data_IF_091493455834
#
_entry.id   IF_091493455834
#
_cell.length_a   1.000
_cell.length_b   1.000
_cell.length_c   1.000
_cell.angle_alpha   90.00
_cell.angle_beta   90.00
_cell.angle_gamma   90.00
#
_symmetry.space_group_name_H-M   'P 1'
#
loop_
_entity.id
_entity.type
_entity.pdbx_description
1 polymer ?
#
# COMPACT_ATOMS: atom_id res chain seq x y z
N UNK A 1 -7.21 28.88 1.47
CA UNK A 1 -5.69 27.52 1.43
C UNK A 1 -6.05 27.53 -0.14
N UNK A 2 -5.12 27.73 -0.58
CA UNK A 2 -4.69 26.89 -2.22
C UNK A 2 -4.94 25.31 -2.21
N UNK A 3 -5.63 24.67 -2.68
CA UNK A 3 -5.79 23.06 -3.08
C UNK A 3 -4.58 22.14 -3.19
N UNK A 4 -4.22 21.37 -2.66
CA UNK A 4 -3.08 20.74 -3.28
C UNK A 4 -3.21 19.85 -4.15
N UNK A 5 -3.08 20.12 -5.72
CA UNK A 5 -3.11 19.78 -6.63
C UNK A 5 -2.09 18.18 -7.33
N UNK A 6 -3.23 16.84 -7.46
CA UNK A 6 -2.83 15.79 -6.84
C UNK A 6 -2.64 15.17 -8.33
N UNK A 7 -1.81 14.51 -8.94
CA UNK A 7 -2.07 13.65 -10.16
C UNK A 7 -2.03 12.28 -9.35
N UNK A 8 -2.89 11.23 -10.50
CA UNK A 8 -2.46 9.94 -9.98
C UNK A 8 -1.91 9.52 -11.14
N UNK A 9 -1.11 7.96 -10.98
CA UNK A 9 -0.04 7.76 -11.88
C UNK A 9 -0.12 6.29 -11.68
N UNK A 10 -1.15 5.91 -12.76
CA UNK A 10 -1.87 4.42 -13.05
C UNK A 10 -3.00 4.60 -12.09
N UNK A 11 -3.89 3.84 -13.16
CA UNK A 11 -5.44 3.44 -12.45
C UNK A 11 -6.05 2.12 -12.49
N UNK A 12 -5.14 1.20 -11.35
CA UNK A 12 -5.38 0.19 -11.09
C UNK A 12 -6.50 0.06 -9.53
N UNK A 13 -6.43 -0.82 -9.05
CA UNK A 13 -7.48 -0.60 -7.88
C UNK A 13 -7.14 0.29 -7.10
N UNK A 14 -5.60 0.81 -6.58
CA UNK A 14 -5.22 1.52 -5.92
C UNK A 14 -5.69 3.05 -6.48
N UNK A 15 -5.67 3.39 -7.71
CA UNK A 15 -5.39 4.43 -8.39
C UNK A 15 -7.27 4.45 -8.11
N UNK A 16 -7.82 3.72 -8.49
CA UNK A 16 -9.68 3.95 -8.52
C UNK A 16 -9.98 4.41 -7.04
N UNK A 17 -9.43 3.87 -6.03
CA UNK A 17 -9.85 4.28 -4.72
C UNK A 17 -8.76 5.25 -4.01
N UNK A 18 -8.10 6.13 -4.59
CA UNK A 18 -6.73 7.33 -5.11
C UNK A 18 -7.82 8.38 -5.57
N UNK A 19 -8.62 8.15 -6.46
CA UNK A 19 -9.43 9.19 -7.01
C UNK A 19 -10.63 9.55 -6.27
N UNK A 20 -11.63 8.48 -5.43
CA UNK A 20 -12.03 8.85 -4.66
C UNK A 20 -12.02 9.48 -3.35
N UNK A 21 -10.45 8.82 -2.55
CA UNK A 21 -10.37 9.94 -1.59
C UNK A 21 -9.75 11.06 -2.15
N UNK A 22 -8.74 11.69 -3.27
CA UNK A 22 -8.72 13.12 -3.67
C UNK A 22 -10.07 13.75 -3.80
N UNK A 23 -11.34 13.30 -4.18
CA UNK A 23 -12.61 13.88 -4.27
C UNK A 23 -13.33 14.50 -2.76
N UNK A 24 -12.95 13.37 -2.38
CA UNK A 24 -13.37 13.57 -0.75
C UNK A 24 -12.51 14.19 -0.06
N UNK A 25 -11.11 14.67 -0.68
CA UNK A 25 -10.26 15.63 0.75
C UNK A 25 -10.51 16.75 0.22
N UNK A 26 -10.90 17.89 1.46
CA UNK A 26 -11.33 19.02 0.92
C UNK A 26 -10.26 20.22 0.88
N UNK A 27 -8.98 19.82 0.81
CA UNK A 27 -7.82 20.44 0.56
C UNK A 27 -6.67 20.06 -0.80
N UNK A 28 -7.48 19.18 -1.37
CA UNK A 28 -7.26 18.61 -2.47
C UNK A 28 -8.04 19.01 -3.72
N UNK A 29 -7.23 19.00 -5.30
CA UNK A 29 -8.22 19.04 -6.08
C UNK A 29 -7.05 17.98 -7.21
N UNK A 30 -7.76 17.30 -7.94
CA UNK A 30 -7.54 16.23 -9.44
C UNK A 30 -6.73 16.99 -10.26
N UNK A 31 -5.43 16.73 -10.65
CA UNK A 31 -4.96 17.75 -11.56
C UNK A 31 -4.64 16.58 -12.89
N UNK A 32 -5.14 15.30 -12.64
CA UNK A 32 -5.38 14.46 -14.10
C UNK A 32 -4.69 13.20 -13.41
N UNK A 33 -4.83 12.05 -14.13
CA UNK A 33 -4.69 10.51 -14.38
C UNK A 33 -3.49 10.15 -15.49
N UNK A 34 -2.38 9.40 -14.72
CA UNK A 34 -1.76 9.16 -15.95
C UNK A 34 -1.91 8.19 -16.42
N UNK A 35 -2.20 7.24 -17.51
CA UNK A 35 -2.40 5.90 -17.37
C UNK A 35 -1.64 5.82 -18.89
N UNK A 36 -0.96 4.42 -19.22
CA UNK A 36 -0.16 4.01 -20.22
C UNK A 36 -1.08 4.39 -21.75
N UNK A 37 -2.65 4.27 -21.75
CA UNK A 37 -3.20 3.92 -22.93
C UNK A 37 -3.95 5.76 -23.23
N UNK A 38 -3.36 6.60 -21.84
CA UNK A 38 -4.10 7.84 -21.90
C UNK A 38 -5.32 7.93 -21.69
N UNK A 39 -6.41 8.88 -23.33
CA UNK A 39 -7.32 9.13 -22.71
C UNK A 39 -8.00 7.65 -23.88
N UNK A 40 -7.13 6.63 -24.68
CA UNK A 40 -7.75 6.04 -25.14
C UNK A 40 -8.44 4.65 -24.02
N UNK A 41 -9.98 4.29 -24.53
CA UNK A 41 -10.59 3.38 -24.38
C UNK A 41 -10.56 3.46 -22.29
N UNK A 42 -11.22 5.32 -22.40
CA UNK A 42 -11.16 5.77 -20.91
C UNK A 42 -12.25 5.15 -20.00
N UNK A 43 -12.32 4.52 -18.79
CA UNK A 43 -13.37 3.88 -18.70
C UNK A 43 -14.58 4.97 -18.01
N UNK A 44 -15.75 4.72 -18.02
CA UNK A 44 -17.02 5.42 -18.04
C UNK A 44 -16.91 6.44 -17.25
N UNK A 45 -16.24 6.11 -15.39
CA UNK A 45 -16.52 6.96 -14.36
C UNK A 45 -15.23 8.38 -14.57
N UNK A 46 -14.23 7.92 -15.41
CA UNK A 46 -13.39 8.90 -16.06
C UNK A 46 -13.89 10.19 -17.09
N UNK A 47 -15.36 10.13 -17.23
CA UNK A 47 -15.49 10.96 -18.81
C UNK A 47 -15.19 11.75 -18.55
N UNK A 48 -15.47 13.30 -17.25
CA UNK A 48 -15.04 14.36 -16.98
C UNK A 48 -13.64 14.51 -16.69
N UNK A 49 -12.67 13.69 -16.39
CA UNK A 49 -11.40 13.67 -15.84
C UNK A 49 -10.61 14.07 -16.94
N UNK A 50 -9.28 14.73 -16.96
CA UNK A 50 -8.17 15.20 -17.24
C UNK A 50 -7.36 13.31 -17.55
N UNK A 51 -7.17 13.16 -18.02
CA UNK A 51 -6.23 11.66 -18.37
C UNK A 51 -5.30 12.14 -19.39
N UNK A 52 -3.92 11.61 -19.59
CA UNK A 52 -3.01 11.89 -20.02
C UNK A 52 -2.17 10.67 -20.06
N UNK A 53 -1.18 9.94 -21.23
CA UNK A 53 -0.19 9.33 -21.24
C UNK A 53 1.22 10.35 -20.53
N UNK A 54 1.44 10.75 -20.05
CA UNK A 54 2.36 11.33 -19.60
C UNK A 54 2.21 12.30 -18.74
N UNK A 55 2.90 12.48 -17.43
CA UNK A 55 2.62 13.54 -16.36
C UNK A 55 3.33 14.82 -16.82
N UNK A 56 4.23 15.11 -17.67
CA UNK A 56 4.41 16.59 -18.57
C UNK A 56 3.32 16.81 -19.14
N UNK A 57 2.45 16.58 -19.72
CA UNK A 57 0.90 16.86 -20.22
C UNK A 57 0.43 17.42 -19.13
N UNK A 58 0.48 17.08 -17.78
CA UNK A 58 -0.36 18.13 -16.90
C UNK A 58 0.39 19.21 -16.27
N UNK A 59 -0.96 20.47 -15.71
CA UNK A 59 -0.16 21.45 -15.76
C UNK A 59 -0.11 21.77 -14.11
N UNK A 60 0.54 22.50 -13.30
CA UNK A 60 0.42 22.68 -11.77
C UNK A 60 0.31 21.69 -10.70
N UNK A 61 0.77 20.59 -10.99
CA UNK A 61 1.03 19.37 -10.25
C UNK A 61 1.79 19.28 -9.11
N UNK A 62 1.13 19.47 -7.79
CA UNK A 62 1.96 19.50 -6.74
C UNK A 62 2.58 18.11 -5.85
N UNK A 63 1.87 16.83 -5.91
CA UNK A 63 2.49 15.70 -6.09
C UNK A 63 1.73 15.13 -6.77
N UNK A 64 2.45 13.67 -6.32
CA UNK A 64 1.94 12.83 -8.07
C UNK A 64 2.14 11.54 -6.63
N UNK A 65 0.34 10.73 -6.73
CA UNK A 65 0.19 9.35 -6.04
C UNK A 65 0.85 8.27 -7.28
N UNK A 66 1.97 7.66 -7.15
CA UNK A 66 2.41 6.52 -7.95
C UNK A 66 1.68 5.26 -7.32
N UNK A 67 0.62 5.31 -7.86
CA UNK A 67 -0.47 3.51 -8.01
C UNK A 67 0.16 3.01 -9.04
N UNK A 68 1.59 2.59 -9.38
CA UNK A 68 2.08 1.46 -10.21
C UNK A 68 2.36 0.47 -9.78
N UNK A 69 2.41 -0.30 -10.85
CA UNK A 69 3.33 -2.15 -9.92
C UNK A 69 4.69 -1.22 -9.24
N UNK A 70 4.62 -2.06 -8.14
CA UNK A 70 5.80 -1.98 -7.49
C UNK A 70 7.00 -1.71 -8.12
N UNK A 71 7.49 -2.68 -8.68
CA UNK A 71 8.86 -2.66 -9.32
C UNK A 71 8.76 -1.51 -10.46
N UNK A 72 8.08 -0.62 -10.62
CA UNK A 72 7.99 0.58 -11.81
C UNK A 72 7.70 1.71 -11.16
N UNK A 73 8.23 1.58 -9.24
CA UNK A 73 7.89 3.19 -8.38
C UNK A 73 9.31 3.68 -9.10
N UNK A 74 10.12 3.38 -8.72
CA UNK A 74 11.56 3.91 -8.63
C UNK A 74 11.49 4.61 -10.07
N UNK A 75 11.55 4.31 -11.23
CA UNK A 75 11.72 5.19 -12.49
C UNK A 75 10.54 6.22 -12.15
N UNK A 76 8.80 6.23 -11.66
CA UNK A 76 8.30 6.86 -12.53
C UNK A 76 8.30 8.03 -10.64
N UNK A 77 8.77 7.60 -10.26
CA UNK A 77 9.58 8.64 -9.10
C UNK A 77 10.36 9.51 -9.27
N UNK A 78 11.66 9.11 -9.83
CA UNK A 78 12.62 9.80 -10.26
C UNK A 78 11.96 10.77 -11.49
N UNK A 79 11.06 10.27 -11.81
CA UNK A 79 10.37 11.52 -13.51
C UNK A 79 10.08 12.59 -12.71
N UNK A 80 9.28 12.35 -12.09
CA UNK A 80 8.09 12.92 -10.95
C UNK A 80 8.74 14.30 -10.57
N UNK A 81 10.09 13.82 -9.87
CA UNK A 81 11.14 14.33 -8.60
C UNK A 81 11.50 15.29 -9.77
N UNK A 82 12.10 14.56 -11.16
CA UNK A 82 13.11 15.84 -11.55
C UNK A 82 12.27 17.12 -12.46
N UNK A 83 10.91 16.90 -12.30
CA UNK A 83 9.99 17.94 -12.59
C UNK A 83 9.77 19.08 -11.23
N UNK A 84 10.25 18.59 -10.16
CA UNK A 84 10.28 19.19 -8.33
C UNK A 84 8.20 18.65 -8.47
N UNK A 85 8.07 17.57 -8.39
CA UNK A 85 6.79 17.17 -8.33
C UNK A 85 7.28 16.47 -6.93
N UNK A 86 6.72 16.13 -5.82
CA UNK A 86 6.46 15.36 -4.57
C UNK A 86 5.90 14.00 -5.08
N UNK A 87 6.40 13.11 -4.57
CA UNK A 87 6.22 11.54 -4.60
C UNK A 87 5.41 10.73 -3.48
N UNK A 88 4.58 9.98 -3.55
CA UNK A 88 3.81 9.47 -2.84
C UNK A 88 3.59 7.71 -3.15
N UNK A 89 3.83 6.79 -2.54
CA UNK A 89 4.08 5.48 -2.89
C UNK A 89 3.83 4.41 -1.79
N UNK A 90 3.20 3.27 -2.29
CA UNK A 90 3.16 2.07 -1.28
C UNK A 90 4.14 0.81 -1.36
N UNK A 91 5.48 1.05 -1.98
CA UNK A 91 6.38 0.53 -2.50
C UNK A 91 6.22 -0.73 -1.50
N UNK A 92 6.16 -1.92 -1.88
CA UNK A 92 6.04 -3.43 -0.62
C UNK A 92 7.23 -4.43 -0.80
N UNK A 93 8.19 -4.04 -1.56
CA UNK A 93 9.91 -5.06 -1.29
C UNK A 93 10.35 -4.69 -0.04
N UNK A 94 10.10 -4.82 0.68
CA UNK A 94 10.61 -4.84 2.18
C UNK A 94 11.97 -5.24 2.42
N UNK A 95 12.49 -6.02 1.54
CA UNK A 95 14.47 -6.33 1.51
C UNK A 95 14.96 -4.68 0.76
N UNK A 96 14.32 -3.91 0.02
CA UNK A 96 14.36 -2.97 -0.86
C UNK A 96 13.89 -1.71 -0.79
N UNK A 97 13.92 -1.53 0.84
CA UNK A 97 12.69 -0.15 1.01
C UNK A 97 14.45 0.69 1.38
N UNK A 98 14.91 0.73 2.03
CA UNK A 98 16.43 1.09 2.50
C UNK A 98 17.07 1.73 1.02
N UNK A 99 17.28 1.30 -0.15
CA UNK A 99 18.29 1.28 -1.19
C UNK A 99 17.24 1.86 -1.66
N UNK A 100 15.58 1.85 -1.70
CA UNK A 100 15.18 2.74 -2.71
C UNK A 100 14.75 4.21 -2.32
N UNK A 101 14.64 4.32 -0.63
CA UNK A 101 15.22 5.49 -0.31
C UNK A 101 16.37 6.44 -0.11
N UNK A 102 17.28 5.72 -0.29
CA UNK A 102 18.44 6.00 -0.52
C UNK A 102 19.00 6.97 -2.16
N UNK A 103 18.04 6.08 -2.70
CA UNK A 103 18.39 6.47 -4.35
C UNK A 103 16.98 7.51 -4.58
N UNK A 104 16.19 7.82 -4.03
CA UNK A 104 14.87 8.81 -4.34
C UNK A 104 16.17 9.64 -3.11
N UNK A 105 16.29 10.21 -2.53
CA UNK A 105 16.56 10.93 -1.38
C UNK A 105 17.65 11.99 -2.27
N UNK A 106 18.25 11.29 -2.67
CA UNK A 106 19.55 11.96 -3.51
C UNK A 106 18.87 12.86 -4.90
N UNK A 107 17.92 12.19 -5.59
CA UNK A 107 16.92 12.65 -6.56
C UNK A 107 15.96 14.11 -5.99
N UNK A 108 15.42 13.61 -5.06
CA UNK A 108 14.11 14.95 -3.78
C UNK A 108 15.21 15.81 -3.90
N UNK A 109 16.39 15.70 -3.06
CA UNK A 109 17.22 16.87 -2.99
C UNK A 109 17.55 17.82 -4.01
N UNK A 110 18.16 17.02 -5.10
CA UNK A 110 19.22 17.78 -6.17
C UNK A 110 17.83 18.60 -7.10
N UNK A 111 16.52 18.10 -6.83
CA UNK A 111 15.04 18.97 -7.95
C UNK A 111 14.41 19.14 -6.70
N UNK A 112 14.83 19.47 -5.43
CA UNK A 112 14.03 20.23 -4.41
C UNK A 112 12.59 19.54 -3.88
N UNK A 113 12.49 18.70 -4.18
CA UNK A 113 11.21 18.12 -4.17
C UNK A 113 11.10 16.44 -2.92
N UNK A 114 10.13 15.95 -2.58
CA UNK A 114 9.84 15.50 -1.36
C UNK A 114 9.35 13.88 -2.13
N UNK A 115 9.82 12.55 -1.50
CA UNK A 115 9.29 11.47 -1.64
C UNK A 115 8.84 11.14 -0.69
N UNK A 116 7.84 10.47 -0.30
CA UNK A 116 7.44 9.73 0.53
C UNK A 116 7.23 8.06 0.20
N UNK A 117 7.59 7.68 0.48
CA UNK A 117 7.55 5.89 -0.05
C UNK A 117 7.29 4.57 0.95
N UNK A 118 7.00 3.71 0.45
CA UNK A 118 6.12 2.59 1.39
C UNK A 118 5.50 3.03 2.25
N UNK A 119 3.94 3.98 2.05
CA UNK A 119 2.88 4.62 2.77
C UNK A 119 1.61 4.12 2.30
N UNK A 120 1.84 2.86 2.48
CA UNK A 120 0.70 2.09 2.69
C UNK A 120 0.17 1.53 3.80
N UNK A 121 -0.97 0.69 3.85
CA UNK A 121 -0.89 0.28 5.22
C UNK A 121 -0.15 -0.88 6.12
N UNK A 122 0.27 -1.93 5.06
CA UNK A 122 1.75 -2.49 5.84
C UNK A 122 2.77 -2.66 4.60
N UNK A 123 3.97 -2.09 4.31
CA UNK A 123 4.58 -0.91 5.32
C UNK A 123 3.76 -0.03 4.62
N UNK A 124 3.66 0.70 6.25
CA UNK A 124 3.00 2.34 6.27
C UNK A 124 2.47 2.37 7.48
N UNK A 125 1.60 2.93 7.95
CA UNK A 125 0.60 2.63 8.84
C UNK A 125 0.59 1.75 10.21
N UNK A 126 0.80 0.35 9.89
CA UNK A 126 1.25 -0.28 10.81
C UNK A 126 2.28 -0.64 11.45
N UNK A 127 3.75 0.43 10.39
CA UNK A 127 4.97 0.42 10.71
C UNK A 127 4.98 1.27 11.84
N UNK A 128 4.15 2.70 11.66
CA UNK A 128 3.65 3.93 12.77
C UNK A 128 3.71 2.82 14.17
N UNK A 129 2.91 2.25 14.00
CA UNK A 129 2.27 1.65 15.07
C UNK A 129 3.16 0.40 15.79
N UNK A 130 3.94 -0.27 14.86
CA UNK A 130 4.76 -0.75 15.55
C UNK A 130 6.24 0.21 15.96
N UNK A 131 6.67 0.84 15.90
CA UNK A 131 7.71 1.56 15.99
C UNK A 131 7.20 2.45 17.04
N UNK A 132 5.83 3.31 17.33
CA UNK A 132 5.30 3.14 18.53
C UNK A 132 4.71 2.44 19.80
N UNK A 133 4.71 0.85 19.72
CA UNK A 133 4.76 -0.17 20.63
C UNK A 133 6.26 -0.39 21.16
N UNK A 134 6.78 -0.20 19.86
CA UNK A 134 8.83 -0.40 20.14
C UNK A 134 9.19 0.57 21.37
N UNK A 135 8.80 1.95 20.64
CA UNK A 135 9.10 2.60 21.78
C UNK A 135 8.65 2.99 23.13
N UNK A 136 7.47 2.36 23.50
CA UNK A 136 7.19 2.00 24.65
C UNK A 136 7.49 0.83 25.26
N UNK A 137 8.12 -0.43 24.75
CA UNK A 137 8.71 -1.46 25.39
C UNK A 137 9.90 -2.20 24.84
N UNK A 138 10.97 -0.98 25.03
CA UNK A 138 11.88 -1.26 24.30
C UNK A 138 12.46 -2.68 23.90
N UNK A 139 12.32 -3.37 24.93
CA UNK A 139 13.12 -4.49 25.00
C UNK A 139 12.40 -5.92 25.26
N UNK A 140 12.13 -6.48 23.96
CA UNK A 140 10.98 -7.83 24.04
C UNK A 140 10.82 -8.42 22.50
N UNK A 141 9.47 -9.18 22.36
CA UNK A 141 9.41 -9.38 21.21
C UNK A 141 8.64 -9.18 20.77
N UNK A 142 8.25 -8.67 19.18
CA UNK A 142 6.82 -8.48 18.61
C UNK A 142 6.77 -9.60 17.31
N UNK A 143 5.35 -9.53 17.47
CA UNK A 143 4.54 -10.62 16.68
C UNK A 143 3.98 -9.87 15.83
N UNK A 144 3.67 -10.14 14.23
CA UNK A 144 3.09 -10.09 12.83
C UNK A 144 2.08 -11.20 12.69
N UNK A 145 0.67 -10.74 13.01
CA UNK A 145 -0.29 -11.80 12.69
C UNK A 145 -1.42 -11.55 11.13
N UNK A 146 -0.58 -11.23 10.32
CA UNK A 146 -1.66 -10.81 9.38
C UNK A 146 -2.90 -11.70 9.05
N UNK A 147 -3.67 -10.93 8.89
CA UNK A 147 -5.25 -11.45 8.02
C UNK A 147 -6.29 -12.33 9.38
N UNK A 148 -7.24 -12.71 8.91
CA UNK A 148 -7.30 -13.45 7.86
C UNK A 148 -8.32 -12.38 7.01
N UNK A 149 -7.53 -12.52 5.88
CA UNK A 149 -7.85 -12.18 4.68
C UNK A 149 -7.14 -11.99 3.23
N UNK A 150 -7.43 -11.61 2.20
CA UNK A 150 -7.31 -11.43 1.08
C UNK A 150 -5.62 -11.14 0.50
N UNK A 151 -4.75 -12.31 0.50
CA UNK A 151 -3.49 -11.87 -0.25
C UNK A 151 -3.47 -11.58 -1.49
N UNK A 152 -3.13 -10.51 -2.02
CA UNK A 152 -3.13 -10.02 -3.79
C UNK A 152 -1.59 -10.31 -3.78
N UNK A 153 -0.72 -10.14 -3.72
CA UNK A 153 0.56 -10.96 -4.47
C UNK A 153 0.48 -12.44 -4.67
N UNK A 154 -0.37 -13.33 -3.88
CA UNK A 154 -0.06 -14.46 -3.83
C UNK A 154 -1.25 -15.12 -4.36
N UNK A 155 -2.50 -14.39 -4.82
CA UNK A 155 -3.50 -14.49 -5.88
C UNK A 155 -3.17 -14.48 -7.12
N UNK A 156 -2.13 -12.89 -7.36
CA UNK A 156 -1.61 -12.73 -8.53
C UNK A 156 -1.01 -14.24 -8.90
N UNK A 157 -0.23 -14.53 -8.08
CA UNK A 157 1.08 -16.41 -8.25
C UNK A 157 -0.02 -16.93 -8.99
N UNK A 158 -0.85 -17.28 -8.36
CA UNK A 158 -2.02 -18.67 -8.39
C UNK A 158 -2.16 -18.26 -10.00
N UNK A 159 -3.00 -16.97 -10.12
CA UNK A 159 -3.51 -16.95 -11.77
C UNK A 159 -2.74 -17.21 -12.28
N UNK A 160 -1.29 -17.11 -12.50
CA UNK A 160 -0.04 -17.53 -13.46
C UNK A 160 0.02 -18.84 -13.56
N UNK A 161 -0.24 -20.02 -12.73
CA UNK A 161 -0.33 -21.17 -13.15
C UNK A 161 -1.29 -21.64 -13.79
N UNK A 162 -0.91 -22.56 -14.97
CA UNK A 162 -1.23 -23.38 -16.33
C UNK A 162 -2.72 -24.23 -15.31
N UNK A 163 -3.92 -24.03 -16.14
CA UNK A 163 -4.73 -24.57 -15.75
C UNK A 163 -5.72 -23.85 -14.26
N UNK A 164 -4.97 -22.89 -13.96
CA UNK A 164 -6.23 -21.99 -13.63
C UNK A 164 -6.77 -20.97 -14.16
N UNK A 165 -7.71 -21.03 -14.26
CA UNK A 165 -9.14 -19.57 -15.06
C UNK A 165 -8.97 -18.34 -13.64
N UNK A 166 -9.37 -19.16 -12.15
CA UNK A 166 -9.16 -17.60 -11.54
C UNK A 166 -8.64 -18.33 -10.25
N UNK A 167 -8.12 -17.53 -9.08
CA UNK A 167 -7.97 -17.93 -7.51
C UNK A 167 -7.98 -16.95 -6.55
N UNK A 168 -7.96 -17.17 -5.73
CA UNK A 168 -7.79 -16.23 -4.22
C UNK A 168 -6.84 -17.01 -3.50
N UNK A 169 -6.03 -16.13 -2.64
CA UNK A 169 -5.30 -16.92 -1.93
C UNK A 169 -5.64 -15.99 -0.78
N UNK A 170 -6.18 -16.37 0.89
CA UNK A 170 -6.58 -15.96 1.57
C UNK A 170 -5.19 -16.55 2.69
N UNK A 171 -4.63 -15.32 3.54
CA UNK A 171 -3.60 -15.28 4.73
C UNK A 171 -4.44 -15.43 6.02
N UNK A 172 -4.07 -16.55 7.00
CA UNK A 172 -4.61 -16.90 8.20
C UNK A 172 -3.61 -17.29 9.29
N UNK A 173 -3.81 -16.25 9.96
CA UNK A 173 -2.74 -16.30 11.05
C UNK A 173 -3.13 -17.28 12.42
N UNK A 174 -1.92 -18.22 12.40
CA UNK A 174 -1.96 -18.87 13.75
C UNK A 174 -1.10 -18.66 14.89
N UNK A 175 -0.88 -17.80 14.83
CA UNK A 175 -0.73 -16.50 16.50
C UNK A 175 1.10 -16.70 15.82
N UNK A 176 1.47 -15.89 16.84
CA UNK A 176 3.12 -15.88 17.01
C UNK A 176 3.84 -15.42 15.47
N UNK A 177 2.98 -14.95 15.01
CA UNK A 177 4.10 -14.25 13.09
C UNK A 177 3.66 -15.26 12.22
N UNK A 178 3.22 -16.87 12.89
CA UNK A 178 3.05 -17.89 11.76
C UNK A 178 1.91 -17.67 10.94
N UNK A 179 1.71 -17.74 9.59
CA UNK A 179 0.33 -17.65 8.73
C UNK A 179 0.22 -19.20 7.91
N UNK A 180 -1.02 -19.51 7.52
CA UNK A 180 -1.18 -20.82 6.80
C UNK A 180 -1.95 -20.10 5.45
N UNK A 181 -1.74 -20.63 4.45
CA UNK A 181 -2.85 -20.45 3.15
C UNK A 181 -3.69 -20.98 2.96
N UNK A 182 -4.78 -20.35 2.45
CA UNK A 182 -5.87 -20.95 2.09
C UNK A 182 -5.97 -20.74 0.24
N UNK A 183 -6.02 -21.47 -0.47
CA UNK A 183 -5.93 -20.96 -1.63
C UNK A 183 -7.49 -21.72 -2.23
N UNK A 184 -8.11 -21.04 -2.75
CA UNK A 184 -9.38 -21.21 -3.74
C UNK A 184 -9.26 -20.77 -5.21
N UNK A 185 -9.21 -21.94 -5.90
CA UNK A 185 -8.59 -21.78 -7.28
C UNK A 185 -10.12 -22.35 -8.43
N UNK A 186 -10.67 -21.56 -9.08
CA UNK A 186 -11.50 -21.77 -10.63
C UNK A 186 -10.45 -22.58 -11.79
N UNK A 187 -10.73 -23.93 -11.52
CA UNK A 187 -9.54 -24.37 -13.04
C UNK A 187 -10.43 -24.18 -14.27
N UNK A 188 -9.36 -23.85 -15.58
CA UNK A 188 -9.78 -24.45 -16.97
C UNK A 188 -10.12 -25.54 -17.00
N UNK A 189 -11.10 -25.50 -18.10
CA UNK A 189 -12.01 -26.62 -18.57
C UNK A 189 -10.48 -27.96 -18.90
N UNK A 190 -10.82 -28.90 -18.45
CA UNK A 190 -10.01 -30.31 -18.47
C UNK A 190 -8.79 -30.27 -17.60
N UNK A 191 -8.39 -28.80 -17.33
CA UNK A 191 -7.15 -29.11 -16.09
C UNK A 191 -7.18 -29.58 -15.05
N UNK A 192 -6.03 -30.72 -14.22
CA UNK A 192 -6.10 -31.74 -13.34
C UNK A 192 -5.56 -30.77 -12.32
N UNK A 193 -6.72 -30.86 -10.95
CA UNK A 193 -6.60 -30.48 -10.29
C UNK A 193 -5.52 -30.74 -9.14
N UNK A 194 -5.06 -31.98 -9.13
CA UNK A 194 -3.85 -32.33 -8.31
C UNK A 194 -1.95 -31.75 -8.85
N UNK A 195 -2.36 -31.61 -10.52
CA UNK A 195 -1.14 -31.35 -10.76
C UNK A 195 -1.20 -29.39 -10.78
N UNK A 196 -2.59 -28.90 -10.54
CA UNK A 196 -2.71 -27.48 -10.21
C UNK A 196 -1.58 -27.77 -8.62
N UNK A 197 -2.44 -28.18 -7.51
CA UNK A 197 -2.23 -28.33 -6.49
C UNK A 197 -0.69 -27.99 -6.11
N UNK A 198 -0.55 -29.10 -6.79
CA UNK A 198 1.16 -29.85 -6.55
C UNK A 198 2.16 -28.78 -7.44
N UNK A 199 1.55 -27.97 -8.81
CA UNK A 199 2.36 -26.43 -8.65
C UNK A 199 2.21 -25.12 -7.43
N UNK A 200 1.05 -25.22 -6.81
CA UNK A 200 1.00 -23.82 -6.35
C UNK A 200 1.75 -24.17 -5.11
N UNK A 201 1.86 -25.07 -4.28
CA UNK A 201 2.65 -25.62 -3.43
C UNK A 201 4.35 -25.48 -3.78
N UNK A 202 4.45 -25.76 -5.02
CA UNK A 202 5.89 -25.35 -5.41
C UNK A 202 6.53 -24.35 -5.61
N UNK A 203 5.63 -23.57 -5.92
CA UNK A 203 5.79 -21.62 -6.14
C UNK A 203 6.06 -21.16 -4.71
N UNK A 204 7.50 -20.29 -4.92
CA UNK A 204 7.93 -19.17 -4.63
C UNK A 204 7.41 -18.86 -3.34
N UNK A 205 5.90 -18.58 -3.86
CA UNK A 205 5.14 -17.55 -2.73
C UNK A 205 4.58 -18.49 -1.46
N UNK A 206 4.51 -20.03 -1.89
CA UNK A 206 3.41 -20.95 -0.98
C UNK A 206 5.15 -21.95 -0.28
N UNK A 207 6.06 -22.12 -0.62
CA UNK A 207 6.76 -23.11 -0.64
C UNK A 207 7.00 -23.23 1.25
N UNK A 208 7.14 -21.59 1.62
CA UNK A 208 7.42 -21.91 3.24
C UNK A 208 6.46 -21.66 3.89
N UNK A 209 4.81 -21.79 3.45
CA UNK A 209 3.80 -21.39 4.04
C UNK A 209 2.98 -22.96 3.94
N UNK A 210 1.68 -23.14 5.36
CA UNK A 210 1.61 -24.22 5.37
C UNK A 210 -0.04 -23.95 4.61
N UNK A 211 0.15 -24.76 3.32
CA UNK A 211 -0.46 -24.18 2.23
C UNK A 211 -1.94 -25.40 1.64
N UNK A 212 -3.02 -24.89 2.13
CA UNK A 212 -4.28 -25.31 1.56
C UNK A 212 -4.65 -25.15 0.77
N UNK A 213 -4.95 -26.01 -0.76
CA UNK A 213 -6.03 -25.71 -1.83
C UNK A 213 -6.53 -26.77 -1.92
N UNK A 214 -8.15 -25.31 -2.58
CA UNK A 214 -9.31 -26.15 -2.47
C UNK A 214 -10.36 -25.72 -4.01
N UNK A 215 -10.69 -26.78 -4.59
CA UNK A 215 -10.96 -26.11 -5.96
C UNK A 215 -12.68 -25.67 -5.40
N UNK A 216 -13.01 -24.56 -6.25
CA UNK A 216 -14.53 -24.04 -6.11
C UNK A 216 -14.74 -23.64 -7.72
N UNK A 217 -16.23 -23.60 -7.85
CA UNK A 217 -16.85 -23.25 -8.81
C UNK A 217 -16.47 -22.00 -9.60
N UNK A 218 -16.53 -21.35 -8.78
CA UNK A 218 -16.65 -19.82 -9.01
C UNK A 218 -15.72 -18.68 -7.95
N UNK A 219 -14.73 -18.37 -8.40
CA UNK A 219 -13.59 -17.60 -7.48
C UNK A 219 -14.64 -16.00 -7.12
N UNK A 220 -15.29 -15.49 -7.62
CA UNK A 220 -16.20 -13.91 -7.59
C UNK A 220 -17.13 -14.17 -6.98
N UNK A 221 -17.42 -15.58 -6.24
CA UNK A 221 -18.91 -15.91 -5.76
C UNK A 221 -17.64 -15.58 -3.71
N UNK A 222 -16.62 -16.01 -3.79
CA UNK A 222 -15.57 -15.41 -2.45
C UNK A 222 -15.15 -13.96 -2.41
N UNK A 223 -15.81 -13.36 -3.48
CA UNK A 223 -15.33 -12.19 -3.23
C UNK A 223 -14.77 -11.21 -2.10
N UNK A 224 -13.91 -11.32 -1.38
CA UNK A 224 -13.17 -10.50 -0.38
C UNK A 224 -12.46 -9.54 -0.45
N UNK A 225 -12.33 -8.56 -0.08
CA UNK A 225 -11.63 -7.25 -0.39
C UNK A 225 -10.94 -6.74 0.86
N UNK A 226 -11.18 -7.98 2.29
CA UNK A 226 -10.80 -7.62 3.80
C UNK A 226 -9.75 -7.81 3.75
N UNK A 227 -8.85 -6.95 4.72
CA UNK A 227 -7.38 -7.82 5.01
C UNK A 227 -7.66 -7.26 6.75
N UNK A 228 -6.94 -7.81 7.75
CA UNK A 228 -6.18 -7.27 8.52
C UNK A 228 -4.85 -7.99 9.16
N UNK A 229 -4.46 -6.85 10.56
CA UNK A 229 -3.33 -7.34 11.25
C UNK A 229 -3.61 -7.47 12.49
N UNK A 230 -2.69 -8.52 13.28
CA UNK A 230 -2.82 -8.04 14.80
C UNK A 230 -1.57 -8.15 15.31
N UNK A 231 -0.99 -6.49 15.85
CA UNK A 231 0.19 -6.73 16.21
C UNK A 231 0.52 -6.88 17.70
N UNK A 232 1.19 -7.51 18.46
CA UNK A 232 1.44 -7.67 20.05
C UNK A 232 2.87 -7.99 19.93
N UNK A 233 2.94 -6.39 20.76
CA UNK A 233 4.63 -6.73 21.37
C UNK A 233 4.12 -6.81 22.98
N UNK A 234 5.41 -7.78 23.16
CA UNK A 234 5.26 -8.24 25.28
C UNK A 234 6.61 -7.83 25.27
N UNK A 235 6.89 -7.33 26.23
CA UNK A 235 8.05 -6.62 26.47
C UNK A 235 8.73 -5.56 28.10
N UNK A 236 9.73 -5.28 27.83
CA UNK A 236 9.69 -4.16 29.19
C UNK A 236 9.79 -2.82 29.19
N UNK A 237 9.46 -1.74 29.66
CA UNK A 237 9.13 -0.36 30.19
C UNK A 237 10.14 -0.25 31.13
N UNK A 238 11.64 0.34 30.60
CA UNK A 238 12.31 0.55 31.56
C UNK A 238 13.27 -0.96 32.44
N UNK A 239 12.90 -1.08 33.85
CA UNK A 239 12.80 -2.48 34.63
C UNK A 239 11.56 -3.31 34.35
N UNK A 240 10.42 -2.85 34.45
CA UNK A 240 9.51 -3.51 34.41
C UNK A 240 8.79 -3.89 33.48
N UNK A 241 8.37 -5.48 33.62
CA UNK A 241 8.33 -6.73 32.51
C UNK A 241 7.11 -6.53 32.57
N UNK A 242 6.38 -7.55 31.53
CA UNK A 242 4.88 -7.91 31.22
C UNK A 242 4.43 -6.80 30.77
N UNK A 243 4.84 -5.77 30.16
CA UNK A 243 3.78 -4.90 29.21
C UNK A 243 3.60 -5.63 27.93
N UNK A 244 2.45 -5.87 27.80
CA UNK A 244 1.88 -6.46 26.78
C UNK A 244 0.75 -5.02 25.87
N UNK A 245 1.26 -5.02 24.37
CA UNK A 245 0.60 -3.89 23.79
C UNK A 245 0.13 -4.92 22.62
N UNK A 246 -1.65 -4.62 22.01
CA UNK A 246 -1.67 -5.14 20.95
C UNK A 246 -2.41 -3.95 19.97
N UNK A 247 -2.52 -3.99 18.70
CA UNK A 247 -3.34 -3.49 17.84
C UNK A 247 -3.74 -4.51 17.42
N UNK A 248 -5.19 -3.92 17.04
CA UNK A 248 -5.98 -4.97 16.08
C UNK A 248 -6.74 -3.99 14.86
N UNK A 249 -6.01 -4.24 13.58
CA UNK A 249 -6.97 -3.56 12.34
C UNK A 249 -7.35 -4.79 11.40
N UNK A 250 -8.28 -4.25 10.98
CA UNK A 250 -9.21 -4.93 9.70
C UNK A 250 -9.94 -3.63 8.83
N UNK A 251 -9.57 -3.95 7.72
CA UNK A 251 -9.63 -3.00 6.52
C UNK A 251 -10.25 -3.72 5.28
N UNK A 252 -10.65 -2.75 4.83
CA UNK A 252 -10.68 -2.65 3.08
C UNK A 252 -9.18 -2.49 2.11
N UNK A 253 -8.30 -3.44 1.89
CA UNK A 253 -6.80 -3.33 1.73
C UNK A 253 -6.82 -1.69 0.65
N UNK A 254 -7.72 -1.84 -0.38
CA UNK A 254 -7.12 -0.92 -1.41
C UNK A 254 -7.43 0.16 -1.04
N UNK A 255 -8.63 0.41 -0.44
CA UNK A 255 -9.40 1.94 0.22
C UNK A 255 -8.44 2.54 0.89
N UNK A 256 -8.21 1.75 2.30
CA UNK A 256 -6.57 2.14 3.37
C UNK A 256 -5.36 2.46 2.87
N UNK A 257 -5.40 1.91 1.94
CA UNK A 257 -3.89 2.12 0.99
C UNK A 257 -3.46 3.26 0.06
N UNK A 258 -5.24 3.60 -0.71
CA UNK A 258 -5.44 4.89 -1.43
C UNK A 258 -5.21 5.82 -0.36
N UNK A 259 -6.15 5.98 0.81
CA UNK A 259 -6.28 6.70 1.58
C UNK A 259 -5.14 7.14 3.09
N UNK A 260 -4.39 6.54 3.09
CA UNK A 260 -2.76 6.71 3.26
C UNK A 260 -2.10 7.31 2.34
N UNK A 261 -1.94 6.98 1.47
CA UNK A 261 -1.83 8.00 0.30
C UNK A 261 -1.73 9.44 0.16
N UNK A 262 -2.90 9.97 0.33
CA UNK A 262 -3.83 11.07 0.01
C UNK A 262 -3.19 11.96 1.64
N UNK A 263 -3.06 10.83 2.99
CA UNK A 263 -2.79 11.64 3.99
C UNK A 263 -1.10 11.60 3.92
N UNK A 264 -0.55 11.48 3.22
CA UNK A 264 1.55 11.55 3.36
C UNK A 264 1.48 12.11 2.21
N UNK A 265 0.39 12.42 0.75
CA UNK A 265 0.49 13.43 -0.04
C UNK A 265 0.23 14.76 0.91
N UNK A 266 -0.60 14.95 1.45
CA UNK A 266 -0.37 16.39 2.33
C UNK A 266 0.73 16.25 2.94
N UNK A 267 1.10 15.69 4.00
CA UNK A 267 2.17 15.53 5.11
C UNK A 267 3.58 15.82 3.86
N UNK A 268 3.49 15.57 2.65
CA UNK A 268 4.46 15.67 1.62
C UNK A 268 5.26 17.17 1.61
N UNK A 269 3.85 17.89 1.32
CA UNK A 269 3.55 19.46 1.35
C UNK A 269 4.48 20.35 2.56
N UNK A 270 4.72 19.67 3.67
CA UNK A 270 5.36 20.49 4.68
C UNK A 270 6.77 19.58 5.45
N UNK A 271 7.62 18.71 4.58
CA UNK A 271 8.80 17.99 4.44
C UNK A 271 9.97 19.24 4.17
N UNK A 272 11.05 18.91 4.18
CA UNK A 272 12.25 19.38 3.98
C UNK A 272 12.29 18.56 2.14
N UNK A 273 13.03 19.17 1.40
CA UNK A 273 13.37 17.95 0.18
C UNK A 273 14.33 16.84 0.94
N UNK A 274 14.22 15.58 0.42
CA UNK A 274 14.32 14.77 0.25
C UNK A 274 13.31 12.76 0.36
N UNK A 275 13.87 11.73 0.60
CA UNK A 275 13.01 10.80 0.73
C UNK A 275 13.02 10.14 2.16
N UNK A 276 11.65 9.88 2.33
CA UNK A 276 10.92 9.78 3.85
C UNK A 276 10.36 8.19 3.41
N UNK A 277 10.09 7.61 4.95
CA UNK A 277 9.42 6.12 5.20
C UNK A 277 8.10 7.10 6.38
N UNK A 278 6.72 6.07 6.27
CA UNK A 278 6.29 6.76 7.33
C UNK A 278 6.37 7.39 8.76
N UNK A 279 7.57 6.31 9.03
CA UNK A 279 7.97 6.28 10.38
C UNK A 279 9.20 7.36 10.82
N UNK A 280 8.78 8.38 9.55
CA UNK A 280 10.11 9.58 9.87
C UNK A 280 9.27 11.10 9.54
N UNK A 281 8.05 10.97 9.70
CA UNK A 281 7.09 11.77 9.26
C UNK A 281 6.19 12.08 10.27
N UNK A 282 6.02 13.18 10.97
CA UNK A 282 5.14 13.80 12.23
C UNK A 282 3.67 13.46 11.74
N UNK A 283 3.31 12.40 12.32
CA UNK A 283 1.20 12.20 12.05
C UNK A 283 0.89 12.82 11.94
N UNK A 284 0.78 14.02 12.87
CA UNK A 284 -0.16 15.11 12.85
C UNK A 284 -0.12 16.00 11.22
N UNK A 285 1.24 15.54 10.44
CA UNK A 285 1.41 16.31 9.08
C UNK A 285 0.49 15.64 7.98
N UNK A 286 -0.19 14.59 8.39
CA UNK A 286 -1.09 13.90 7.44
C UNK A 286 -2.47 14.10 7.57
N UNK A 287 -2.98 14.28 8.97
CA UNK A 287 -4.10 15.51 9.24
C UNK A 287 -4.58 16.50 8.27
N UNK A 288 -5.94 16.51 7.82
CA UNK A 288 -6.14 18.08 7.61
C UNK A 288 -6.51 18.85 8.71
N UNK A 289 -6.04 19.95 8.27
CA UNK A 289 -7.22 20.83 9.27
C UNK A 289 -6.09 21.87 10.15
N UNK A 290 -6.11 22.62 10.87
CA UNK A 290 -5.50 23.79 11.64
C UNK A 290 -4.77 22.97 12.76
N UNK A 291 -3.42 23.32 12.90
CA UNK A 291 -2.90 22.40 13.83
C UNK A 291 -3.05 22.01 15.37
N UNK A 292 -3.35 23.77 15.44
CA UNK A 292 -3.58 23.72 17.45
C UNK A 292 -4.96 23.15 17.41
N UNK A 293 -5.76 23.41 16.28
CA UNK A 293 -7.29 21.99 16.86
C UNK A 293 -7.14 20.81 16.50
N UNK A 294 -6.32 20.41 15.87
CA UNK A 294 -5.53 18.57 16.20
C UNK A 294 -5.36 18.58 17.42
N UNK A 295 -4.43 19.57 17.55
CA UNK A 295 -3.73 19.10 19.12
C UNK A 295 -4.82 19.62 19.97
N UNK A 296 -5.96 20.48 20.58
CA UNK A 296 -7.13 20.14 21.09
C UNK A 296 -7.70 19.14 21.31
N UNK A 297 -8.04 18.57 20.05
CA UNK A 297 -9.29 17.42 19.86
C UNK A 297 -8.03 15.94 20.05
N UNK A 298 -7.10 16.24 20.00
CA UNK A 298 -6.42 14.88 20.04
C UNK A 298 -6.05 14.28 20.72
N UNK A 299 -5.11 15.70 22.14
CA UNK A 299 -4.55 15.45 23.21
C UNK A 299 -4.99 16.09 24.27
#
# INVERSE_FOLDING_TARGET
>A
MEKIRVAIVGYGNIGKYALDAVETAPDMELAGIVRRQGAENKPAELADITVVKDITELENVDVAILATPTRKVEEYAKKCLALGINTVDSFDIHTQIVDLRRSLDAAAKEHNAVSIISAGWDPGSDSIVRSLMQSLAPKGVSYTNFGPGRSMGHSVAVRAIEGVKDALSMTIPVGTGIHRRMVYVELEEGADFKTVEAAIKADPYFVNDETHVQQVPCVDDLNDVGHGVNLVRKGVSGKTHNQLLEFNMKINNPALTAQVLINVARASMKQQPGAYTMIEIPVIDMLCGDKEELIRHLV
#
